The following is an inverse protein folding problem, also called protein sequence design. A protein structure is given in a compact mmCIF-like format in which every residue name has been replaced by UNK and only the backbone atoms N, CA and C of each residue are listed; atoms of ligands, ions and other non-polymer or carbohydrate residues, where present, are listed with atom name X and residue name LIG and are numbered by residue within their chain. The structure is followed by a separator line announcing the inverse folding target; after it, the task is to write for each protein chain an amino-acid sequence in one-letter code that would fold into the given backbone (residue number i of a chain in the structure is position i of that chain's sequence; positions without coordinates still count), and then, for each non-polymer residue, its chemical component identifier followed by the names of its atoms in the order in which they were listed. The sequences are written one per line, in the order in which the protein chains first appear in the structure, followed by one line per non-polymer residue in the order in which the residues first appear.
data_IF_462834591408
#
_entry.id   IF_462834591408
#
_cell.length_a   1.000
_cell.length_b   1.000
_cell.length_c   1.000
_cell.angle_alpha   90.00
_cell.angle_beta   90.00
_cell.angle_gamma   90.00
#
_symmetry.space_group_name_H-M   'P 1'
#
loop_
_entity.id
_entity.type
_entity.pdbx_description
1 polymer ?
#
# COMPACT_ATOMS: atom_id res chain seq x y z
N UNK A 1 51.33 -4.98 -44.56
CA UNK A 1 52.76 -4.48 -45.60
C UNK A 1 53.11 -3.59 -44.29
N UNK A 2 54.30 -3.99 -43.80
CA UNK A 2 56.25 -3.67 -44.09
C UNK A 2 56.11 -2.18 -43.77
N UNK A 3 56.97 -1.51 -42.58
CA UNK A 3 57.94 -2.05 -42.18
C UNK A 3 58.25 -1.13 -41.06
N UNK A 4 59.42 -2.01 -40.34
CA UNK A 4 60.27 -1.43 -38.95
C UNK A 4 61.36 -0.68 -39.66
N UNK A 5 61.89 0.43 -38.85
CA UNK A 5 63.04 0.42 -38.59
C UNK A 5 63.12 0.84 -37.17
N UNK A 6 64.15 0.94 -36.64
CA UNK A 6 64.70 0.84 -35.55
C UNK A 6 66.06 1.49 -35.81
N UNK A 7 66.21 2.41 -34.24
CA UNK A 7 67.63 2.61 -34.41
C UNK A 7 67.57 3.65 -32.75
N UNK A 8 67.69 3.61 -31.41
CA UNK A 8 69.12 2.85 -30.99
C UNK A 8 69.88 4.52 -30.00
N UNK A 9 69.97 4.03 -28.48
CA UNK A 9 70.99 4.52 -28.01
C UNK A 9 70.68 5.76 -27.32
N UNK A 10 70.17 5.74 -26.06
CA UNK A 10 71.41 6.92 -24.68
C UNK A 10 71.37 8.15 -24.68
N UNK A 11 70.44 8.57 -23.69
CA UNK A 11 71.77 9.41 -22.72
C UNK A 11 71.29 10.56 -22.07
N UNK A 12 71.03 10.63 -20.53
CA UNK A 12 71.24 11.97 -19.54
C UNK A 12 70.02 12.84 -19.78
N UNK A 13 69.39 12.65 -18.55
CA UNK A 13 68.83 13.99 -18.04
C UNK A 13 68.88 15.47 -18.06
N UNK A 14 67.19 15.65 -18.23
CA UNK A 14 67.04 17.44 -17.76
C UNK A 14 65.42 17.44 -17.73
N UNK A 15 64.95 17.83 -16.42
CA UNK A 15 63.63 18.10 -16.33
C UNK A 15 63.02 19.49 -17.05
N UNK A 16 62.42 19.49 -17.55
CA UNK A 16 61.37 20.55 -17.85
C UNK A 16 60.16 20.59 -18.30
N UNK A 17 59.36 20.63 -17.59
CA UNK A 17 57.67 20.66 -17.72
C UNK A 17 57.65 21.36 -19.32
N UNK A 18 57.47 20.76 -20.44
CA UNK A 18 56.68 21.04 -21.53
C UNK A 18 54.82 21.15 -21.66
N UNK A 19 54.43 21.90 -21.31
CA UNK A 19 52.70 21.80 -21.54
C UNK A 19 52.23 20.69 -22.46
N UNK A 20 51.54 19.22 -22.78
CA UNK A 20 51.07 19.30 -23.43
C UNK A 20 49.79 19.93 -23.87
N UNK A 21 49.58 20.55 -24.93
CA UNK A 21 48.46 21.09 -25.67
C UNK A 21 47.26 20.41 -25.46
N UNK A 22 45.99 20.08 -25.38
CA UNK A 22 45.03 19.27 -25.24
C UNK A 22 44.49 19.36 -26.85
N UNK A 23 44.38 18.13 -27.53
CA UNK A 23 44.03 18.27 -28.42
C UNK A 23 42.54 18.15 -28.32
N UNK A 24 41.90 19.69 -28.76
CA UNK A 24 40.36 19.72 -29.28
C UNK A 24 39.74 18.71 -29.79
N UNK A 25 39.49 17.46 -29.68
CA UNK A 25 38.39 16.53 -30.45
C UNK A 25 37.20 16.78 -29.93
N UNK A 26 36.55 18.09 -30.57
CA UNK A 26 35.16 18.77 -30.75
C UNK A 26 33.98 17.39 -31.33
N UNK A 27 34.43 16.51 -30.86
CA UNK A 27 33.12 15.53 -31.04
C UNK A 27 33.02 14.12 -30.25
N UNK A 28 32.96 13.94 -28.78
CA UNK A 28 33.01 13.12 -28.14
C UNK A 28 32.13 13.15 -27.13
N UNK A 29 31.00 14.38 -26.86
CA UNK A 29 30.09 14.14 -25.79
C UNK A 29 29.75 12.81 -25.52
N UNK A 30 30.31 12.41 -23.92
CA UNK A 30 30.02 11.37 -23.50
C UNK A 30 28.63 11.61 -23.21
N UNK A 31 27.72 11.92 -23.67
CA UNK A 31 26.19 11.96 -23.00
C UNK A 31 26.12 10.54 -21.84
N UNK A 32 26.08 11.07 -20.96
CA UNK A 32 25.99 10.24 -19.29
C UNK A 32 24.44 9.48 -19.80
N UNK A 33 25.26 7.90 -19.79
CA UNK A 33 23.77 7.17 -19.36
C UNK A 33 22.41 7.72 -19.37
N UNK A 34 21.16 7.02 -19.48
CA UNK A 34 19.80 7.70 -19.13
C UNK A 34 20.04 7.17 -18.23
N UNK A 35 19.20 8.18 -17.45
CA UNK A 35 18.75 7.72 -15.80
C UNK A 35 17.69 6.74 -16.20
N UNK A 36 17.95 5.68 -14.99
CA UNK A 36 17.01 4.24 -14.67
C UNK A 36 16.05 4.41 -13.84
N UNK A 37 15.58 4.04 -13.44
CA UNK A 37 14.34 3.73 -12.43
C UNK A 37 15.34 2.99 -11.34
N UNK A 38 15.37 3.65 -10.47
CA UNK A 38 16.07 2.75 -8.86
C UNK A 38 14.93 2.89 -7.95
N UNK A 39 14.89 1.79 -6.83
CA UNK A 39 14.38 1.81 -6.02
C UNK A 39 14.23 3.14 -5.20
N UNK A 40 13.13 3.42 -4.76
CA UNK A 40 12.74 5.02 -4.67
C UNK A 40 12.31 6.20 -4.87
N UNK A 41 12.77 6.16 -6.19
CA UNK A 41 12.46 7.04 -7.06
C UNK A 41 10.86 7.12 -7.61
N UNK A 42 10.32 8.37 -7.73
CA UNK A 42 8.76 8.56 -7.85
C UNK A 42 8.67 8.20 -9.71
N UNK A 43 7.89 7.22 -9.79
CA UNK A 43 7.32 7.37 -11.54
C UNK A 43 6.52 7.45 -12.25
N UNK A 44 6.54 8.26 -13.55
CA UNK A 44 4.95 8.15 -13.62
C UNK A 44 5.49 6.94 -15.25
N UNK A 45 3.76 6.08 -15.00
CA UNK A 45 3.45 5.50 -16.48
C UNK A 45 2.58 5.54 -16.47
N UNK A 46 2.34 5.57 -18.36
CA UNK A 46 0.95 5.70 -19.10
C UNK A 46 0.83 3.95 -18.70
N UNK A 47 -0.31 3.46 -18.17
CA UNK A 47 -0.80 2.39 -17.78
C UNK A 47 -2.03 1.72 -18.36
N UNK A 48 -1.52 0.19 -18.67
CA UNK A 48 -2.97 -0.69 -19.30
C UNK A 48 -2.48 -1.88 -18.68
N UNK A 49 -3.94 -2.69 -17.79
CA UNK A 49 -3.71 -3.94 -17.10
C UNK A 49 -5.44 -3.96 -17.78
N UNK A 50 -5.43 -5.81 -18.63
CA UNK A 50 -6.54 -6.21 -18.76
C UNK A 50 -6.53 -8.24 -17.87
N UNK A 51 -7.42 -7.90 -17.22
CA UNK A 51 -7.96 -9.09 -17.10
C UNK A 51 -7.57 -10.32 -17.72
N UNK A 52 -6.65 -11.34 -17.65
CA UNK A 52 -6.77 -12.49 -18.63
C UNK A 52 -7.93 -13.48 -18.90
N UNK A 53 -8.22 -14.25 -17.58
CA UNK A 53 -9.15 -14.83 -17.62
C UNK A 53 -10.84 -14.12 -17.56
N UNK A 54 -10.70 -12.66 -17.51
CA UNK A 54 -12.03 -11.73 -17.37
C UNK A 54 -12.79 -11.66 -16.26
N UNK A 55 -12.06 -12.58 -15.55
CA UNK A 55 -12.93 -12.16 -13.33
C UNK A 55 -11.62 -11.63 -12.93
N UNK A 56 -11.42 -10.30 -12.53
CA UNK A 56 -10.85 -9.89 -11.40
C UNK A 56 -11.82 -8.72 -11.14
N UNK A 57 -12.15 -9.03 -9.57
CA UNK A 57 -12.69 -7.68 -8.62
C UNK A 57 -12.24 -6.18 -9.14
N UNK A 58 -12.94 -5.64 -8.71
CA UNK A 58 -12.58 -4.43 -9.37
C UNK A 58 -10.87 -3.77 -8.41
N UNK A 59 -9.98 -4.03 -8.74
CA UNK A 59 -8.67 -3.68 -7.89
C UNK A 59 -8.44 -2.78 -7.69
N UNK A 60 -7.49 -2.77 -6.25
CA UNK A 60 -7.53 -1.89 -5.22
C UNK A 60 -6.79 0.20 -5.95
N UNK A 61 -6.13 -0.01 -7.14
CA UNK A 61 -5.98 0.65 -7.90
C UNK A 61 -6.65 0.99 -9.37
N UNK A 62 -5.33 1.34 -9.56
CA UNK A 62 -5.66 2.30 -11.31
C UNK A 62 -4.94 1.09 -12.24
N UNK A 63 -6.03 0.94 -13.10
CA UNK A 63 -5.81 -0.33 -14.20
C UNK A 63 -5.27 0.35 -15.35
N UNK A 64 -5.62 1.63 -15.75
CA UNK A 64 -5.57 2.26 -17.23
C UNK A 64 -5.23 3.47 -16.99
N UNK A 65 -4.59 4.36 -17.81
CA UNK A 65 -3.79 5.75 -17.57
C UNK A 65 -2.51 5.96 -16.80
N UNK A 66 -2.76 7.07 -16.82
CA UNK A 66 -1.53 8.02 -16.03
C UNK A 66 -1.73 7.49 -14.71
N UNK A 67 -0.57 6.87 -14.07
CA UNK A 67 0.00 6.62 -12.30
C UNK A 67 1.51 7.49 -12.30
N UNK A 68 1.42 7.56 -10.99
CA UNK A 68 2.58 7.94 -10.19
C UNK A 68 2.48 7.13 -9.25
N UNK A 69 3.94 6.43 -8.60
CA UNK A 69 4.05 5.83 -7.56
C UNK A 69 5.69 5.76 -7.54
N UNK A 70 5.84 5.58 -6.09
CA UNK A 70 7.26 4.98 -5.58
C UNK A 70 7.61 3.91 -5.50
N UNK A 71 8.70 3.57 -6.68
CA UNK A 71 9.25 2.16 -6.29
C UNK A 71 9.59 1.90 -5.34
N UNK A 72 8.87 0.38 -5.26
CA UNK A 72 9.26 -0.40 -3.76
C UNK A 72 8.77 0.09 -2.32
N UNK A 73 7.47 1.18 -2.92
CA UNK A 73 7.12 1.34 -1.54
C UNK A 73 5.28 1.06 -1.35
N UNK A 74 5.04 -0.05 -2.08
CA UNK A 74 3.62 -0.44 -2.14
C UNK A 74 2.93 0.55 -3.35
N UNK A 75 1.65 0.68 -2.75
CA UNK A 75 0.51 0.94 -3.78
C UNK A 75 -0.02 0.20 -5.33
N UNK A 76 0.90 -0.45 -5.78
CA UNK A 76 1.06 -0.98 -6.87
C UNK A 76 1.20 -2.46 -6.77
N UNK A 77 0.76 -3.34 -7.61
CA UNK A 77 1.37 -4.66 -7.56
C UNK A 77 3.00 -4.86 -7.58
N UNK A 78 3.37 -6.16 -6.50
CA UNK A 78 4.62 -6.00 -6.75
C UNK A 78 5.41 -6.09 -7.64
N UNK A 79 4.84 -6.74 -9.04
CA UNK A 79 5.42 -7.46 -10.25
C UNK A 79 5.22 -5.97 -10.93
N UNK A 80 4.93 -5.09 -10.98
CA UNK A 80 4.60 -3.57 -11.11
C UNK A 80 5.97 -2.79 -11.18
N UNK A 81 6.32 -2.95 -9.85
CA UNK A 81 7.72 -2.35 -9.71
C UNK A 81 8.62 -3.14 -9.42
N UNK A 82 8.41 -4.35 -10.21
CA UNK A 82 9.91 -5.26 -10.62
C UNK A 82 10.01 -5.09 -12.14
N UNK A 83 8.92 -4.87 -13.19
CA UNK A 83 8.89 -4.77 -13.92
C UNK A 83 9.32 -3.00 -14.82
N UNK A 84 9.23 -2.13 -13.71
CA UNK A 84 9.86 -0.50 -14.24
C UNK A 84 11.00 -0.23 -13.85
N UNK A 85 11.69 -1.37 -12.72
CA UNK A 85 13.35 -1.10 -12.48
C UNK A 85 13.70 -1.45 -13.56
N UNK A 86 14.87 -0.47 -14.03
CA UNK A 86 16.17 -0.48 -14.33
C UNK A 86 15.69 -0.41 -16.16
N UNK A 87 14.08 0.86 -15.95
CA UNK A 87 13.79 0.88 -17.31
C UNK A 87 14.11 2.78 -16.83
N UNK A 88 14.08 3.59 -18.70
CA UNK A 88 14.30 4.85 -18.71
C UNK A 88 13.52 5.34 -19.68
N UNK A 89 12.65 6.60 -19.31
CA UNK A 89 12.04 7.81 -19.63
C UNK A 89 12.07 7.16 -21.04
N UNK A 90 10.66 6.51 -21.71
CA UNK A 90 10.34 6.45 -23.07
C UNK A 90 10.38 4.55 -23.21
N UNK A 91 11.05 4.30 -22.48
CA UNK A 91 10.71 2.42 -22.28
C UNK A 91 9.66 2.16 -22.23
N UNK A 92 8.95 1.03 -23.37
CA UNK A 92 7.78 0.30 -23.16
C UNK A 92 7.95 -1.24 -22.55
N UNK A 93 6.85 -1.46 -22.06
CA UNK A 93 6.54 -3.22 -21.77
C UNK A 93 5.36 -3.21 -22.51
N UNK A 94 5.37 -4.38 -22.89
CA UNK A 94 4.06 -4.90 -24.00
C UNK A 94 3.75 -6.34 -23.37
N UNK A 95 2.35 -6.37 -23.06
CA UNK A 95 2.28 -7.34 -22.93
C UNK A 95 2.70 -9.01 -22.02
N UNK A 96 2.96 -8.16 -20.91
CA UNK A 96 3.52 -9.24 -19.85
C UNK A 96 2.70 -9.33 -19.18
N UNK A 97 2.50 -10.83 -18.85
CA UNK A 97 1.65 -11.42 -17.84
C UNK A 97 1.93 -11.18 -16.57
N UNK A 98 1.10 -10.64 -15.54
CA UNK A 98 1.31 -10.08 -13.99
C UNK A 98 0.39 -10.96 -12.97
N UNK A 99 0.76 -11.71 -12.03
CA UNK A 99 0.36 -11.87 -10.74
C UNK A 99 -0.95 -11.22 -10.46
N UNK A 100 -2.04 -10.86 -10.37
CA UNK A 100 -3.23 -10.29 -9.70
C UNK A 100 -3.58 -9.94 -8.51
N UNK A 101 -2.08 -10.34 -7.23
CA UNK A 101 -2.49 -10.10 -6.32
C UNK A 101 -3.40 -11.00 -5.16
N UNK A 102 -3.75 -12.31 -5.85
CA UNK A 102 -4.48 -13.44 -4.86
C UNK A 102 -3.54 -14.28 -4.68
N UNK A 103 -2.37 -14.33 -5.48
CA UNK A 103 -2.15 -15.89 -4.40
C UNK A 103 -1.50 -16.89 -5.80
N UNK A 104 -0.27 -17.42 -5.77
CA UNK A 104 -0.24 -18.64 -6.58
C UNK A 104 -1.35 -19.57 -6.40
N UNK A 105 -2.02 -20.50 -7.49
CA UNK A 105 -2.71 -21.20 -7.73
C UNK A 105 -1.81 -22.39 -7.32
N UNK A 106 -2.49 -23.52 -7.15
CA UNK A 106 -1.94 -24.25 -6.15
C UNK A 106 -2.72 -25.76 -7.17
N UNK A 107 -1.52 -26.47 -7.91
CA UNK A 107 -2.53 -28.12 -8.12
C UNK A 107 -3.12 -28.72 -7.02
N UNK A 108 -2.37 -28.70 -6.40
CA UNK A 108 -2.53 -30.10 -5.18
C UNK A 108 -3.77 -30.18 -4.40
N UNK A 109 -4.28 -28.86 -4.45
CA UNK A 109 -5.90 -28.19 -4.07
C UNK A 109 -6.96 -28.78 -5.21
N UNK A 110 -6.68 -28.95 -6.10
CA UNK A 110 -7.35 -29.54 -7.14
C UNK A 110 -7.53 -31.13 -6.71
N UNK A 111 -8.05 -31.89 -6.46
CA UNK A 111 -9.13 -33.46 -5.86
C UNK A 111 -10.02 -33.58 -6.78
N UNK A 112 -9.35 -35.70 -7.00
CA UNK A 112 -11.10 -36.16 -7.50
C UNK A 112 -11.93 -36.50 -6.10
N UNK A 113 -13.34 -36.71 -5.89
CA UNK A 113 -13.58 -36.47 -4.96
C UNK A 113 -14.83 -37.45 -5.14
N UNK A 114 -14.70 -38.83 -4.70
CA UNK A 114 -16.11 -39.62 -4.76
C UNK A 114 -17.42 -39.31 -4.64
N UNK A 115 -18.34 -39.67 -4.91
CA UNK A 115 -20.00 -39.45 -4.36
C UNK A 115 -20.05 -39.77 -3.14
N UNK A 116 -19.54 -40.71 -2.34
CA UNK A 116 -19.56 -41.20 -1.04
C UNK A 116 -19.16 -39.79 -0.23
N UNK A 117 -18.23 -39.23 -0.34
CA UNK A 117 -17.84 -37.97 0.27
C UNK A 117 -18.72 -37.00 0.18
N UNK A 118 -19.76 -36.63 -1.04
CA UNK A 118 -20.24 -35.77 -1.53
C UNK A 118 -21.94 -35.60 -0.86
N UNK A 119 -22.11 -36.85 0.32
CA UNK A 119 -23.57 -37.12 0.66
C UNK A 119 -24.21 -35.64 1.13
N UNK A 120 -23.65 -35.07 1.20
CA UNK A 120 -24.21 -33.48 2.20
C UNK A 120 -24.39 -32.39 0.84
N UNK A 121 -23.99 -32.49 -0.66
CA UNK A 121 -23.94 -31.82 -1.05
C UNK A 121 -24.54 -32.69 -2.89
N UNK A 122 -25.04 -33.97 -2.58
CA UNK A 122 -26.15 -34.02 -3.96
C UNK A 122 -27.10 -33.06 -3.79
N UNK A 123 -27.60 -33.22 -5.15
CA UNK A 123 -29.07 -32.34 -5.74
C UNK A 123 -29.75 -33.67 -4.85
N UNK A 124 -31.20 -32.95 -5.00
CA UNK A 124 -32.78 -33.65 -4.37
C UNK A 124 -32.84 -34.82 -5.12
N UNK A 125 -32.60 -34.97 -6.13
CA UNK A 125 -32.58 -36.53 -6.78
C UNK A 125 -31.83 -37.66 -6.78
N UNK A 126 -30.84 -37.07 -5.71
CA UNK A 126 -29.39 -37.99 -5.64
C UNK A 126 -28.21 -37.98 -6.75
N UNK A 127 -28.57 -36.97 -7.90
CA UNK A 127 -27.21 -36.60 -8.44
C UNK A 127 -25.74 -35.98 -7.92
N UNK A 128 -24.86 -35.82 -8.43
CA UNK A 128 -24.02 -35.23 -8.15
C UNK A 128 -24.14 -33.39 -8.63
N UNK A 129 -23.55 -32.99 -7.76
CA UNK A 129 -23.42 -31.27 -8.12
C UNK A 129 -22.89 -31.06 -9.42
N UNK A 130 -23.41 -29.99 -10.23
CA UNK A 130 -23.41 -29.74 -11.55
C UNK A 130 -21.77 -28.93 -11.73
N UNK A 131 -21.18 -28.63 -12.85
CA UNK A 131 -20.03 -27.90 -12.88
C UNK A 131 -20.13 -26.71 -12.72
N UNK A 132 -19.23 -25.62 -12.02
CA UNK A 132 -19.27 -24.18 -11.81
C UNK A 132 -20.31 -24.13 -10.30
N UNK A 133 -20.93 -25.33 -9.36
CA UNK A 133 -21.33 -25.12 -8.26
C UNK A 133 -20.13 -24.91 -7.39
N UNK A 134 -20.25 -24.19 -5.87
CA UNK A 134 -19.58 -23.64 -5.50
C UNK A 134 -19.96 -24.84 -3.54
N UNK A 135 -19.34 -25.94 -3.34
CA UNK A 135 -19.64 -26.59 -2.11
C UNK A 135 -19.01 -25.74 -0.98
N UNK A 136 -20.08 -25.23 0.30
CA UNK A 136 -19.63 -24.76 1.12
C UNK A 136 -18.83 -25.81 2.45
N UNK A 137 -18.03 -25.91 2.61
CA UNK A 137 -17.61 -27.25 3.67
C UNK A 137 -18.00 -26.55 5.14
N UNK A 138 -17.71 -26.98 6.44
CA UNK A 138 -17.47 -26.70 8.04
C UNK A 138 -16.18 -26.13 7.73
N UNK A 139 -15.95 -24.48 8.29
CA UNK A 139 -15.13 -23.80 8.95
C UNK A 139 -15.15 -23.06 7.47
N UNK A 140 -15.94 -22.77 6.78
CA UNK A 140 -15.78 -21.67 5.73
C UNK A 140 -15.00 -21.98 4.32
N UNK A 141 -14.74 -23.36 3.92
CA UNK A 141 -13.76 -23.86 3.03
C UNK A 141 -14.92 -24.09 1.83
N UNK A 142 -14.72 -23.24 0.89
CA UNK A 142 -15.53 -23.50 -0.49
C UNK A 142 -14.60 -24.31 -1.74
N UNK A 143 -15.08 -25.19 -2.34
CA UNK A 143 -14.41 -25.63 -3.63
C UNK A 143 -15.71 -25.59 -4.90
N UNK A 144 -14.99 -25.37 -5.86
CA UNK A 144 -16.05 -25.21 -6.91
C UNK A 144 -15.65 -26.23 -7.58
N UNK A 145 -16.85 -26.66 -8.31
CA UNK A 145 -16.84 -28.12 -9.26
C UNK A 145 -15.74 -27.80 -10.57
N UNK A 146 -15.39 -28.56 -11.16
CA UNK A 146 -14.63 -28.30 -12.11
C UNK A 146 -15.06 -28.87 -13.01
N UNK A 147 -15.41 -30.22 -12.90
CA UNK A 147 -16.09 -31.42 -13.55
C UNK A 147 -16.51 -32.32 -13.11
N UNK A 148 -17.52 -33.36 -13.68
CA UNK A 148 -18.49 -34.15 -12.86
C UNK A 148 -18.09 -35.05 -14.20
N UNK A 149 -17.88 -36.64 -13.41
CA UNK A 149 -17.84 -37.84 -14.04
C UNK A 149 -18.78 -38.46 -13.72
N UNK A 150 -19.78 -38.99 -14.21
CA UNK A 150 -20.79 -39.86 -14.29
C UNK A 150 -20.84 -41.41 -14.26
N UNK A 151 -19.97 -41.70 -14.79
CA UNK A 151 -19.85 -43.08 -15.23
C UNK A 151 -18.47 -43.81 -13.96
N UNK A 152 -17.75 -42.72 -13.49
CA UNK A 152 -17.34 -43.56 -12.55
C UNK A 152 -17.84 -43.18 -11.03
N UNK A 153 -18.92 -42.03 -10.76
CA UNK A 153 -19.40 -41.33 -9.71
C UNK A 153 -18.14 -40.55 -9.13
N UNK A 154 -17.75 -40.16 -9.64
CA UNK A 154 -16.63 -38.67 -9.12
C UNK A 154 -16.68 -36.99 -9.60
N UNK A 155 -16.21 -36.31 -8.79
CA UNK A 155 -16.34 -34.81 -9.35
C UNK A 155 -14.90 -34.77 -8.97
N UNK A 156 -14.32 -33.45 -9.94
CA UNK A 156 -13.13 -32.91 -9.48
C UNK A 156 -13.30 -31.55 -9.74
N UNK A 157 -12.79 -30.98 -8.29
CA UNK A 157 -13.01 -29.99 -7.18
C UNK A 157 -11.99 -28.97 -7.17
N UNK A 158 -11.74 -27.66 -7.06
CA UNK A 158 -10.91 -26.80 -6.89
C UNK A 158 -10.85 -26.41 -5.27
N UNK A 159 -10.38 -26.42 -4.39
CA UNK A 159 -9.30 -25.74 -3.24
C UNK A 159 -9.05 -24.62 -2.95
N UNK A 160 -8.32 -24.38 -3.87
CA UNK A 160 -7.73 -23.18 -3.96
C UNK A 160 -9.13 -21.87 -3.61
N UNK A 161 -8.38 -20.74 -3.01
CA UNK A 161 -9.17 -19.39 -3.34
C UNK A 161 -9.73 -19.18 -4.53
N UNK A 162 -10.88 -18.53 -4.96
CA UNK A 162 -11.48 -18.59 -6.29
C UNK A 162 -10.55 -17.38 -7.57
N UNK A 163 -9.93 -16.50 -6.65
CA UNK A 163 -8.92 -15.68 -7.76
C UNK A 163 -7.50 -16.27 -8.00
N UNK A 164 -6.93 -17.37 -7.20
CA UNK A 164 -5.77 -17.88 -6.94
C UNK A 164 -5.35 -17.88 -8.73
N UNK A 165 -4.19 -17.88 -8.76
CA UNK A 165 -3.86 -17.77 -10.27
C UNK A 165 -4.21 -16.66 -11.24
N UNK A 166 -5.19 -16.01 -10.98
CA UNK A 166 -5.48 -14.84 -11.68
C UNK A 166 -4.30 -13.76 -12.27
N UNK A 167 -4.30 -13.48 -13.27
CA UNK A 167 -3.46 -12.69 -14.25
C UNK A 167 -4.14 -11.56 -14.86
N UNK A 168 -2.83 -10.66 -14.76
CA UNK A 168 -2.98 -9.24 -15.89
C UNK A 168 -2.16 -9.51 -17.28
N UNK A 169 -2.97 -8.87 -18.30
CA UNK A 169 -1.95 -8.84 -19.12
C UNK A 169 -1.26 -6.96 -18.63
N UNK A 170 -0.08 -6.74 -18.84
CA UNK A 170 0.13 -5.48 -18.04
C UNK A 170 1.22 -5.14 -20.03
N UNK A 171 0.75 -4.04 -19.83
CA UNK A 171 1.17 -2.66 -20.52
C UNK A 171 1.26 -1.64 -20.53
N UNK A 172 2.83 -0.81 -20.30
CA UNK A 172 3.06 0.20 -20.08
C UNK A 172 4.12 1.39 -20.77
N UNK A 173 4.21 2.59 -20.73
CA UNK A 173 5.63 3.62 -21.13
C UNK A 173 5.68 3.91 -19.95
N UNK A 174 7.28 4.18 -19.85
CA UNK A 174 7.70 4.99 -19.00
C UNK A 174 7.81 6.72 -19.38
N UNK A 175 6.81 7.33 -18.34
CA UNK A 175 6.52 8.81 -19.00
C UNK A 175 7.69 9.99 -18.65
N UNK A 176 8.08 9.64 -16.92
CA UNK A 176 9.20 10.59 -16.27
C UNK A 176 9.34 9.70 -14.98
N UNK A 177 10.80 9.81 -14.91
CA UNK A 177 11.42 9.70 -13.40
C UNK A 177 11.76 10.72 -12.48
N UNK A 178 11.31 10.76 -11.82
CA UNK A 178 11.32 12.23 -10.59
C UNK A 178 12.13 11.49 -9.51
N UNK A 179 12.84 12.62 -8.87
CA UNK A 179 14.24 12.28 -7.54
C UNK A 179 12.83 11.61 -6.89
N UNK A 180 13.83 10.76 -6.00
CA UNK A 180 13.18 10.14 -4.76
C UNK A 180 13.45 11.53 -3.22
N UNK A 181 11.44 11.54 -2.69
CA UNK A 181 12.23 12.67 -1.59
C UNK A 181 13.01 11.99 -0.22
N UNK A 182 13.99 12.74 -0.25
CA UNK A 182 14.60 12.55 0.66
C UNK A 182 13.85 12.77 1.62
N UNK A 183 13.75 11.69 2.42
CA UNK A 183 12.85 12.09 3.72
C UNK A 183 13.57 12.45 4.97
N UNK A 184 14.94 12.74 4.78
CA UNK A 184 15.71 13.32 5.88
C UNK A 184 15.26 14.68 5.80
N UNK A 185 15.27 14.79 4.41
CA UNK A 185 15.14 16.49 4.21
C UNK A 185 14.11 16.97 3.18
N UNK A 186 12.92 16.94 4.27
CA UNK A 186 12.01 18.15 3.30
C UNK A 186 11.76 19.34 4.26
N UNK A 187 12.35 20.41 4.18
CA UNK A 187 12.14 21.42 4.19
C UNK A 187 11.25 22.02 2.98
N UNK A 188 10.37 21.79 3.00
CA UNK A 188 8.89 22.92 1.98
C UNK A 188 9.63 23.77 1.43
N UNK A 189 9.88 23.57 -0.14
CA UNK A 189 10.01 23.96 -1.09
C UNK A 189 8.36 24.19 -1.93
N UNK A 190 7.66 25.27 -1.63
CA UNK A 190 6.08 25.41 -2.11
C UNK A 190 6.43 25.48 -3.88
N UNK A 191 8.07 24.88 -4.48
CA UNK A 191 7.82 24.54 -6.16
C UNK A 191 7.84 22.93 -6.35
N UNK A 192 7.81 22.41 -5.31
CA UNK A 192 7.99 20.63 -5.38
C UNK A 192 6.37 20.10 -5.94
N UNK A 193 6.59 19.35 -6.89
CA UNK A 193 5.22 18.80 -6.99
C UNK A 193 4.35 18.31 -6.12
N UNK A 194 5.28 16.99 -5.76
CA UNK A 194 5.31 16.37 -4.70
C UNK A 194 5.45 16.78 -3.16
N UNK A 195 4.69 16.37 -2.51
CA UNK A 195 4.56 17.19 -0.98
C UNK A 195 4.10 15.68 0.03
N UNK A 196 4.71 15.84 0.85
CA UNK A 196 4.28 15.09 2.42
C UNK A 196 3.31 15.54 3.23
N UNK A 197 2.78 14.61 3.61
CA UNK A 197 1.74 14.90 4.80
C UNK A 197 1.77 13.79 5.99
N UNK A 198 1.87 14.30 7.03
CA UNK A 198 1.28 13.00 8.27
C UNK A 198 0.81 12.66 9.37
N UNK A 199 -0.23 11.83 9.46
CA UNK A 199 -1.18 11.27 10.13
C UNK A 199 -1.43 10.28 10.89
N UNK A 200 -1.68 10.47 12.25
CA UNK A 200 -1.98 9.61 13.29
C UNK A 200 -3.25 9.12 13.48
N UNK A 201 -4.15 8.66 13.31
CA UNK A 201 -5.80 8.10 13.08
C UNK A 201 -5.81 6.70 13.92
N UNK A 202 -5.13 6.56 15.12
CA UNK A 202 -5.31 5.45 15.57
C UNK A 202 -4.46 4.23 14.66
N UNK A 203 -5.07 3.17 14.95
CA UNK A 203 -4.63 1.84 13.94
C UNK A 203 -4.16 2.32 12.71
N UNK A 204 -2.52 2.24 12.12
CA UNK A 204 -2.44 2.65 11.11
C UNK A 204 -2.58 1.90 9.65
N UNK A 205 -3.03 0.49 9.74
CA UNK A 205 -2.94 -0.13 8.70
C UNK A 205 -4.56 0.09 8.00
N UNK A 206 -5.23 0.44 8.88
CA UNK A 206 -6.89 0.67 8.08
C UNK A 206 -6.84 2.05 7.24
N UNK A 207 -6.40 3.06 7.53
CA UNK A 207 -5.85 4.60 7.51
C UNK A 207 -4.55 4.70 6.52
N UNK A 208 -3.64 3.53 6.38
CA UNK A 208 -2.88 3.58 4.91
C UNK A 208 -3.58 2.74 3.78
N UNK A 209 -4.43 1.75 4.06
CA UNK A 209 -4.99 1.64 3.05
C UNK A 209 -6.26 2.61 2.29
N UNK A 210 -6.50 3.48 3.11
CA UNK A 210 -7.60 4.29 3.06
C UNK A 210 -6.62 5.20 2.26
N UNK A 211 -5.78 6.17 2.27
CA UNK A 211 -4.94 6.55 1.31
C UNK A 211 -4.34 6.48 0.26
N UNK A 212 -4.09 4.67 0.07
CA UNK A 212 -2.96 4.37 -0.81
C UNK A 212 -4.54 4.56 -1.84
N UNK A 213 -5.90 4.58 -1.53
CA UNK A 213 -6.91 4.71 -2.96
C UNK A 213 -6.99 5.96 -3.18
N UNK A 214 -6.23 6.83 -2.78
CA UNK A 214 -6.42 8.47 -3.05
C UNK A 214 -5.46 8.51 -4.16
N UNK A 215 -6.35 9.08 -5.60
CA UNK A 215 -6.19 9.81 -6.66
C UNK A 215 -4.77 10.76 -6.67
N UNK A 216 -3.86 10.33 -6.66
CA UNK A 216 -2.78 11.19 -6.73
C UNK A 216 -2.04 11.14 -5.43
N UNK A 217 -2.47 10.54 -4.60
CA UNK A 217 -1.15 9.99 -3.85
C UNK A 217 -0.59 8.48 -4.30
N UNK A 218 1.20 9.15 -4.06
CA UNK A 218 1.82 8.06 -4.78
C UNK A 218 2.74 7.50 -4.27
N UNK A 219 2.34 7.44 -2.68
CA UNK A 219 3.11 6.26 -1.66
C UNK A 219 2.67 6.74 -0.07
N UNK A 220 2.81 5.55 0.45
CA UNK A 220 2.37 5.47 2.03
C UNK A 220 3.55 4.52 2.51
N UNK A 221 3.57 5.26 3.86
CA UNK A 221 4.17 4.41 4.71
C UNK A 221 3.98 4.33 5.85
N UNK A 222 3.92 3.40 6.94
CA UNK A 222 3.41 3.44 8.45
C UNK A 222 5.07 3.60 9.11
N UNK A 223 4.17 3.72 10.13
CA UNK A 223 5.61 4.39 11.28
C UNK A 223 5.14 4.87 12.68
N UNK A 224 6.47 5.19 13.29
CA UNK A 224 6.05 5.97 14.67
C UNK A 224 6.74 7.20 14.62
N UNK A 225 6.11 8.35 15.01
CA UNK A 225 6.53 9.70 15.42
C UNK A 225 5.77 10.50 16.81
N UNK A 226 6.75 11.59 16.54
CA UNK A 226 5.99 12.37 17.97
C UNK A 226 6.89 11.95 19.52
N UNK A 227 6.85 10.21 19.35
CA UNK A 227 7.61 9.92 20.64
C UNK A 227 8.90 10.54 21.06
N UNK A 228 9.75 10.00 22.13
CA UNK A 228 11.19 10.41 22.52
C UNK A 228 12.05 9.39 22.25
N UNK A 229 12.02 8.22 22.12
CA UNK A 229 13.21 7.02 21.74
C UNK A 229 13.14 6.96 20.10
N UNK A 230 14.73 6.93 20.02
CA UNK A 230 14.98 6.92 18.62
C UNK A 230 15.23 5.40 18.01
N UNK A 231 14.24 5.44 16.63
CA UNK A 231 14.54 3.80 16.02
C UNK A 231 13.39 2.59 17.12
N UNK A 232 12.59 3.05 17.47
CA UNK A 232 11.36 2.59 17.98
C UNK A 232 10.67 1.26 17.85
N UNK A 233 10.89 0.13 18.19
CA UNK A 233 10.12 -0.93 17.61
C UNK A 233 9.07 -1.22 17.25
N UNK A 234 8.13 -1.81 17.10
CA UNK A 234 6.41 -2.20 17.08
C UNK A 234 6.02 -2.19 18.92
N UNK A 235 6.97 -2.84 19.22
CA UNK A 235 6.75 -4.15 20.62
C UNK A 235 7.19 -2.81 21.59
N UNK A 236 8.26 -2.04 21.60
CA UNK A 236 8.88 -0.50 22.32
C UNK A 236 7.38 0.00 22.32
N UNK A 237 6.72 0.33 21.52
CA UNK A 237 5.58 1.56 21.23
C UNK A 237 4.82 0.97 21.47
N UNK A 238 4.11 -0.89 21.86
CA UNK A 238 3.21 -1.14 22.83
C UNK A 238 3.47 -0.83 23.84
N UNK A 239 4.34 -0.75 24.42
CA UNK A 239 4.57 -0.50 26.13
C UNK A 239 4.07 0.58 26.61
N UNK A 240 4.03 1.56 25.78
CA UNK A 240 3.37 3.06 25.70
C UNK A 240 4.64 4.18 25.99
N UNK A 241 5.55 3.32 26.59
CA UNK A 241 6.74 4.43 27.30
C UNK A 241 7.69 5.37 26.42
N UNK A 242 7.76 4.91 24.94
CA UNK A 242 8.50 5.77 24.13
C UNK A 242 7.67 6.87 23.96
N UNK A 243 5.79 7.04 24.32
CA UNK A 243 5.07 8.35 23.78
C UNK A 243 5.44 8.17 22.18
N UNK A 244 5.44 7.32 21.61
CA UNK A 244 5.55 7.39 19.48
C UNK A 244 3.81 7.14 19.54
N UNK A 245 3.70 8.21 18.37
CA UNK A 245 1.86 7.43 18.18
C UNK A 245 2.33 6.54 16.59
N UNK A 246 1.64 5.89 16.69
CA UNK A 246 1.22 5.20 15.61
C UNK A 246 0.60 6.43 14.06
N UNK A 247 1.27 5.97 13.08
CA UNK A 247 1.42 7.47 11.85
C UNK A 247 1.69 6.53 10.56
N UNK A 248 0.94 7.53 9.74
CA UNK A 248 0.77 7.56 8.23
C UNK A 248 1.78 8.73 7.55
N UNK A 249 2.79 8.43 6.89
CA UNK A 249 3.22 9.10 5.89
C UNK A 249 3.07 8.78 4.60
N UNK A 250 2.03 10.14 4.35
CA UNK A 250 1.55 10.16 2.64
C UNK A 250 2.62 11.03 1.91
N UNK A 251 2.79 10.38 0.82
CA UNK A 251 3.32 10.97 -0.22
C UNK A 251 2.34 11.46 -1.32
N UNK A 252 1.99 13.03 -1.91
CA UNK A 252 1.21 12.99 -3.07
C UNK A 252 1.71 14.02 -3.99
N UNK A 253 0.96 13.93 -5.03
CA UNK A 253 1.03 14.87 -5.87
C UNK A 253 0.09 16.02 -6.10
N UNK A 254 0.90 17.42 -5.00
CA UNK A 254 -0.06 18.52 -4.78
C UNK A 254 -0.75 19.05 -5.99
N UNK A 255 -0.59 18.66 -7.44
CA UNK A 255 -1.57 19.04 -8.52
C UNK A 255 -2.74 18.13 -8.74
N UNK A 256 -2.94 17.24 -8.44
CA UNK A 256 -3.96 16.01 -8.51
C UNK A 256 -4.65 15.85 -7.32
N UNK A 257 -4.42 16.16 -6.05
CA UNK A 257 -4.43 15.63 -4.58
C UNK A 257 -4.30 17.37 -3.84
N UNK A 258 -5.58 18.32 -3.40
CA UNK A 258 -4.91 19.10 -2.49
C UNK A 258 -5.18 18.18 -0.57
N UNK A 259 -3.96 19.11 0.21
CA UNK A 259 -3.99 18.71 1.66
C UNK A 259 -5.61 18.76 2.32
N UNK A 260 -6.33 19.74 2.23
CA UNK A 260 -7.78 19.60 2.04
C UNK A 260 -8.59 17.93 1.84
N UNK A 261 -8.23 17.79 0.52
CA UNK A 261 -8.68 16.61 0.41
C UNK A 261 -8.47 15.06 1.16
N UNK A 262 -7.21 15.07 1.67
CA UNK A 262 -6.20 14.53 2.28
C UNK A 262 -6.96 14.74 4.05
N UNK A 263 -6.80 15.56 4.16
CA UNK A 263 -7.58 16.01 5.81
C UNK A 263 -9.22 15.59 5.52
N UNK A 264 -9.83 15.36 4.42
CA UNK A 264 -11.43 14.85 4.54
C UNK A 264 -11.27 13.52 4.84
N UNK A 265 -10.10 12.61 4.29
CA UNK A 265 -9.90 11.21 4.23
C UNK A 265 -9.82 10.82 5.76
N UNK A 266 -8.96 11.68 6.10
CA UNK A 266 -7.72 11.46 7.73
C UNK A 266 -9.03 11.71 8.39
N UNK A 267 -10.38 12.81 8.03
CA UNK A 267 -11.48 12.92 9.38
C UNK A 267 -12.70 11.87 8.97
N UNK A 268 -12.77 11.54 8.11
CA UNK A 268 -14.04 10.42 7.63
C UNK A 268 -13.57 8.92 8.24
N UNK A 269 -12.18 8.76 7.99
CA UNK A 269 -11.66 7.83 8.54
C UNK A 269 -11.73 7.68 10.20
N UNK A 270 -11.56 8.65 10.81
CA UNK A 270 -11.57 8.52 12.20
C UNK A 270 -12.98 8.54 12.37
N UNK A 271 -14.19 9.60 11.93
CA UNK A 271 -15.78 9.01 11.94
C UNK A 271 -15.98 7.81 12.28
N UNK A 272 -15.23 6.97 11.43
CA UNK A 272 -15.82 5.80 10.89
C UNK A 272 -15.54 4.49 12.23
N UNK A 273 -14.27 4.91 13.36
CA UNK A 273 -13.82 4.30 14.12
C UNK A 273 -14.73 5.09 15.43
N UNK A 274 -15.48 5.96 15.44
CA UNK A 274 -15.43 6.22 16.63
C UNK A 274 -16.98 5.58 17.02
N UNK A 275 -17.04 4.75 18.46
CA UNK A 275 -17.71 3.80 19.05
C UNK A 275 -19.29 4.56 19.64
N UNK A 276 -18.93 6.07 19.52
CA UNK A 276 -20.23 6.75 20.06
C UNK A 276 -20.73 7.50 18.94
N UNK A 277 -21.59 7.17 18.34
CA UNK A 277 -22.00 8.43 16.97
C UNK A 277 -23.23 8.97 18.04
N UNK A 278 -23.92 9.06 18.93
CA UNK A 278 -25.07 9.84 19.55
C UNK A 278 -24.69 11.01 20.08
N UNK A 279 -23.91 11.38 19.89
CA UNK A 279 -23.46 13.16 20.06
C UNK A 279 -23.35 13.68 18.74
N UNK A 280 -24.61 13.27 17.96
CA UNK A 280 -24.39 14.10 17.00
C UNK A 280 -26.00 14.97 16.99
N UNK A 281 -25.66 16.54 17.29
CA UNK A 281 -26.92 17.29 17.44
C UNK A 281 -27.66 17.35 16.44
N UNK A 282 -28.66 16.89 16.55
CA UNK A 282 -29.84 17.15 15.49
C UNK A 282 -30.12 16.63 14.35
N UNK A 283 -30.22 15.54 14.20
CA UNK A 283 -30.89 15.57 12.47
C UNK A 283 -31.93 14.31 12.98
N UNK A 284 -33.20 14.83 13.28
CA UNK A 284 -34.45 13.67 13.51
C UNK A 284 -34.22 12.50 11.93
N UNK A 285 -33.86 11.43 12.64
CA UNK A 285 -33.93 10.42 11.44
C UNK A 285 -35.38 9.55 11.93
N UNK A 286 -36.16 8.92 11.49
CA UNK A 286 -37.45 8.24 11.69
C UNK A 286 -36.77 7.23 12.49
N UNK A 287 -37.65 6.99 13.80
CA UNK A 287 -37.31 5.72 14.99
C UNK A 287 -38.24 4.46 13.74
N UNK A 288 -37.43 4.30 13.08
CA UNK A 288 -37.86 2.94 12.44
C UNK A 288 -37.11 1.66 13.16
N UNK A 289 -37.90 0.84 14.00
CA UNK A 289 -37.52 -0.31 15.15
C UNK A 289 -37.27 -1.43 14.35
N UNK A 290 -35.86 -1.46 13.90
CA UNK A 290 -35.06 -3.03 13.85
C UNK A 290 -33.57 -2.74 14.51
N UNK A 291 -32.56 -2.07 14.58
CA UNK A 291 -31.87 -1.97 15.71
C UNK A 291 -30.84 -2.99 16.50
N UNK A 292 -31.10 -4.13 16.37
CA UNK A 292 -30.50 -5.63 17.10
C UNK A 292 -29.13 -5.16 17.18
N UNK A 293 -28.35 -4.46 17.17
CA UNK A 293 -26.89 -4.46 17.28
C UNK A 293 -26.64 -3.18 18.76
N UNK A 294 -27.82 -2.30 19.15
CA UNK A 294 -27.33 -1.15 19.98
C UNK A 294 -27.39 -1.90 21.04
N UNK A 295 -26.65 -2.63 22.13
CA UNK A 295 -26.37 -2.82 23.57
C UNK A 295 -25.18 -4.01 23.92
N UNK A 296 -23.93 -3.62 23.68
CA UNK A 296 -22.83 -4.87 23.71
C UNK A 296 -22.02 -4.64 24.27
N UNK A 297 -21.89 -3.07 25.10
CA UNK A 297 -20.24 -1.87 25.56
C UNK A 297 -21.27 -1.15 26.56
N UNK A 298 -22.30 -1.50 26.98
CA UNK A 298 -22.69 -0.89 28.57
C UNK A 298 -22.84 -1.49 29.42
N UNK A 299 -22.49 -1.22 30.67
CA UNK A 299 -22.26 -2.07 31.89
C UNK A 299 -21.13 -2.90 31.99
N UNK A 300 -19.94 -2.77 32.74
CA UNK A 300 -19.83 -2.87 33.77
C UNK A 300 -18.27 -2.45 34.52
N UNK A 301 -18.76 -1.58 35.65
CA UNK A 301 -17.59 -1.52 36.62
C UNK A 301 -16.59 -0.31 36.90
N UNK A 302 -16.96 1.15 36.88
CA UNK A 302 -16.62 2.49 37.36
C UNK A 302 -15.00 2.51 38.28
N UNK A 303 -14.12 1.46 38.33
CA UNK A 303 -13.33 1.10 38.88
C UNK A 303 -11.32 1.06 38.47
N UNK A 304 -11.85 1.30 36.73
CA UNK A 304 -10.29 1.13 36.55
C UNK A 304 -9.88 2.21 35.55
N UNK A 305 -10.04 3.64 35.92
CA UNK A 305 -9.85 4.74 35.39
C UNK A 305 -8.46 5.14 35.37
N UNK A 306 -7.59 4.28 36.20
CA UNK A 306 -6.10 5.00 35.91
C UNK A 306 -5.57 4.55 35.79
N UNK A 307 -5.29 2.89 35.70
CA UNK A 307 -3.57 2.49 34.96
C UNK A 307 -4.10 2.19 33.24
N UNK A 308 -5.36 2.55 33.08
CA UNK A 308 -5.63 2.46 31.08
C UNK A 308 -4.97 3.71 30.72
N UNK A 309 -4.43 4.55 31.10
CA UNK A 309 -3.69 5.69 30.23
C UNK A 309 -2.60 5.48 29.92
N UNK A 310 -2.17 4.39 30.04
CA UNK A 310 -0.27 4.40 29.72
C UNK A 310 -0.55 3.30 28.86
N UNK A 311 -1.48 2.41 28.46
CA UNK A 311 -1.22 1.36 27.19
C UNK A 311 -1.88 1.78 25.74
N UNK A 312 -2.42 2.74 25.80
CA UNK A 312 -3.09 2.72 24.29
C UNK A 312 -2.54 4.41 23.80
N UNK A 313 -1.74 4.76 24.17
CA UNK A 313 -1.48 6.09 23.95
C UNK A 313 -0.67 6.29 22.47
N UNK A 314 -0.32 5.04 21.66
CA UNK A 314 0.24 5.14 20.39
C UNK A 314 -1.41 5.30 19.40
N UNK A 315 -2.20 5.18 19.62
CA UNK A 315 -3.65 5.36 18.92
C UNK A 315 -4.41 6.65 19.20
N UNK A 316 -3.59 7.63 20.30
CA UNK A 316 -3.92 9.15 19.81
C UNK A 316 -3.74 9.54 18.47
N UNK A 317 -5.13 10.51 18.55
CA UNK A 317 -5.02 11.08 16.81
C UNK A 317 -3.96 12.24 16.62
N UNK A 318 -3.61 12.55 15.65
CA UNK A 318 -2.80 13.72 15.28
C UNK A 318 -2.71 14.24 13.80
N UNK A 319 -2.91 15.34 13.66
CA UNK A 319 -2.15 15.97 12.47
C UNK A 319 -0.79 16.46 12.36
N UNK A 320 0.18 15.87 11.57
CA UNK A 320 1.43 16.70 11.56
C UNK A 320 2.21 17.55 10.36
N UNK A 321 2.05 18.62 10.39
CA UNK A 321 1.63 19.76 9.20
C UNK A 321 3.66 19.37 9.03
N UNK A 322 4.10 19.58 7.51
CA UNK A 322 5.55 19.99 7.33
C UNK A 322 5.57 21.56 6.69
N UNK A 323 4.43 22.07 6.86
CA UNK A 323 4.28 23.73 6.34
C UNK A 323 3.10 24.32 6.81
N UNK A 324 3.86 25.86 7.11
CA UNK A 324 2.69 26.38 7.58
C UNK A 324 1.32 26.80 6.54
N UNK A 325 1.53 26.07 5.53
CA UNK A 325 0.34 26.09 4.72
C UNK A 325 -0.72 24.71 5.29
N UNK A 326 -0.21 23.77 5.65
CA UNK A 326 -1.11 22.50 6.23
C UNK A 326 -1.35 22.99 7.34
N UNK A 327 -0.30 24.01 8.30
CA UNK A 327 -0.81 24.31 9.53
C UNK A 327 -2.16 25.03 9.33
N UNK A 328 -1.82 25.97 8.63
CA UNK A 328 -3.19 26.90 8.36
C UNK A 328 -4.68 26.55 8.14
N UNK A 329 -4.26 25.72 6.86
CA UNK A 329 -5.83 24.29 6.66
C UNK A 329 -6.29 23.81 7.75
N UNK A 330 -5.21 23.15 8.75
CA UNK A 330 -5.80 22.19 9.82
C UNK A 330 -6.16 23.22 10.27
N UNK A 331 -5.94 24.19 11.24
CA UNK A 331 -5.97 24.77 12.42
C UNK A 331 -7.62 25.33 11.63
N UNK A 332 -7.52 25.83 10.62
CA UNK A 332 -8.83 26.39 10.29
C UNK A 332 -10.05 25.00 10.47
N UNK A 333 -9.68 24.44 9.97
CA UNK A 333 -10.59 22.75 10.02
C UNK A 333 -11.04 22.63 11.75
N UNK A 334 -9.99 22.37 12.22
CA UNK A 334 -10.12 22.18 13.76
C UNK A 334 -10.65 23.28 13.98
N UNK A 335 -10.72 24.34 13.92
CA UNK A 335 -11.45 25.31 14.76
C UNK A 335 -13.38 25.64 13.99
N UNK A 336 -13.38 25.01 13.27
CA UNK A 336 -15.22 25.07 13.11
C UNK A 336 -16.19 24.17 13.54
N UNK A 337 -15.65 24.09 14.47
CA UNK A 337 -16.55 23.66 15.32
C UNK A 337 -16.84 21.91 15.06
N UNK A 338 -16.75 21.50 14.37
CA UNK A 338 -17.15 20.04 13.58
C UNK A 338 -16.91 18.92 13.93
N UNK A 339 -15.45 19.32 14.88
CA UNK A 339 -14.15 18.09 15.15
C UNK A 339 -14.91 17.64 16.67
N UNK A 340 -15.25 16.33 16.25
CA UNK A 340 -15.66 15.90 18.15
C UNK A 340 -14.04 14.80 18.47
N UNK A 341 -13.30 15.05 17.52
CA UNK A 341 -12.14 14.30 17.45
C UNK A 341 -11.02 15.66 19.27
N UNK A 342 -10.60 14.78 19.74
CA UNK A 342 -9.33 15.20 20.57
C UNK A 342 -8.23 14.83 19.41
N UNK A 343 -7.79 15.95 18.46
CA UNK A 343 -6.75 15.90 17.36
C UNK A 343 -5.77 16.77 17.70
N UNK A 344 -4.28 16.46 17.68
CA UNK A 344 -3.21 17.18 18.29
C UNK A 344 -2.81 17.95 16.76
N UNK A 345 -2.44 18.80 16.96
CA UNK A 345 -2.06 19.79 15.99
C UNK A 345 -0.72 19.99 16.43
N UNK A 346 0.61 19.67 15.67
CA UNK A 346 1.42 19.79 15.56
C UNK A 346 2.58 20.30 14.00
N UNK A 347 4.02 20.64 14.27
CA UNK A 347 4.71 20.46 13.62
C UNK A 347 5.39 19.06 13.73
N UNK A 348 5.54 18.51 12.47
CA UNK A 348 6.14 17.18 12.09
C UNK A 348 7.53 16.68 12.41
N UNK A 349 7.51 15.62 13.39
CA UNK A 349 8.83 15.65 13.95
C UNK A 349 9.28 14.51 12.85
N UNK A 350 10.63 13.79 13.26
CA UNK A 350 11.33 12.43 13.03
C UNK A 350 10.21 11.35 12.93
N UNK A 351 10.00 10.84 11.49
CA UNK A 351 9.01 9.67 11.35
C UNK A 351 10.47 8.12 11.05
N UNK A 352 9.63 7.63 11.95
CA UNK A 352 10.51 6.25 12.39
C UNK A 352 9.71 5.17 11.38
N UNK A 353 9.94 4.44 10.26
CA UNK A 353 9.59 3.68 9.72
C UNK A 353 8.98 2.25 10.49
N UNK A 354 7.94 1.91 10.27
CA UNK A 354 7.83 0.78 10.82
C UNK A 354 8.46 -0.41 10.37
N UNK A 355 8.23 -2.08 10.71
CA UNK A 355 8.35 -3.45 10.40
C UNK A 355 8.13 -3.11 9.15
N UNK A 356 8.51 -3.85 7.92
CA UNK A 356 8.25 -4.45 6.75
C UNK A 356 6.50 -5.56 7.04
N UNK A 357 6.31 -5.99 7.78
CA UNK A 357 5.14 -6.81 8.26
C UNK A 357 4.21 -5.72 8.52
N UNK A 358 4.47 -4.70 8.80
CA UNK A 358 3.19 -3.25 8.97
C UNK A 358 3.01 -2.85 7.57
N UNK A 359 3.83 -2.82 7.01
CA UNK A 359 3.60 -1.81 5.15
C UNK A 359 2.54 -2.57 4.68
N UNK A 360 1.66 -1.83 4.54
CA UNK A 360 0.65 -2.73 3.42
C UNK A 360 -0.25 -3.87 4.13
N UNK A 361 -0.10 -3.94 5.60
CA UNK A 361 -0.75 -4.77 5.93
C UNK A 361 -1.95 -5.81 5.44
N UNK A 362 -2.81 -4.89 5.50
CA UNK A 362 -4.11 -5.20 5.11
C UNK A 362 -4.26 -5.44 3.79
N UNK A 363 -3.38 -5.03 2.26
CA UNK A 363 -3.40 -5.28 1.00
C UNK A 363 -2.64 -6.61 0.91
N UNK A 364 -1.75 -7.00 1.82
CA UNK A 364 -0.80 -8.36 2.26
C UNK A 364 -2.05 -9.73 2.89
N UNK A 365 -3.26 -9.26 3.34
CA UNK A 365 -4.05 -9.82 3.77
C UNK A 365 -4.15 -9.90 5.21
N UNK A 366 -3.36 -9.17 5.70
CA UNK A 366 -3.21 -9.50 7.40
C UNK A 366 -4.00 -9.70 8.56
N UNK A 367 -5.61 -9.24 7.68
CA UNK A 367 -6.37 -9.45 8.79
C UNK A 367 -7.79 -10.39 7.90
N UNK A 368 -8.34 -11.10 8.86
CA UNK A 368 -9.61 -12.13 8.28
C UNK A 368 -10.80 -11.95 8.49
N UNK A 369 -11.50 -11.59 8.06
CA UNK A 369 -12.89 -11.18 8.38
C UNK A 369 -13.62 -12.60 8.28
N UNK A 370 -13.21 -13.72 7.55
CA UNK A 370 -13.80 -15.45 7.69
C UNK A 370 -14.72 -15.67 9.21
N UNK A 371 -15.96 -15.90 9.31
CA UNK A 371 -16.35 -16.58 9.81
C UNK A 371 -15.67 -17.65 10.34
N UNK A 372 -15.93 -17.63 11.71
CA UNK A 372 -14.88 -18.27 12.54
C UNK A 372 -13.31 -17.87 12.40
N UNK A 373 -12.93 -16.67 12.20
CA UNK A 373 -11.29 -16.39 12.82
C UNK A 373 -11.21 -16.09 13.96
N UNK A 374 -10.57 -15.88 14.70
CA UNK A 374 -10.51 -16.16 15.68
C UNK A 374 -8.98 -14.56 16.18
N UNK A 375 -8.81 -14.34 15.16
CA UNK A 375 -7.83 -12.94 15.21
C UNK A 375 -8.84 -11.77 16.09
N UNK A 376 -8.53 -10.92 16.88
CA UNK A 376 -9.25 -9.76 17.07
C UNK A 376 -8.80 -9.21 15.81
N UNK A 377 -10.03 -8.55 15.61
CA UNK A 377 -10.00 -7.37 14.51
C UNK A 377 -9.71 -6.17 15.15
N UNK A 378 -8.70 -5.88 14.56
CA UNK A 378 -7.89 -4.19 15.24
C UNK A 378 -8.25 -3.15 14.41
N UNK A 379 -8.65 -3.11 13.08
CA UNK A 379 -9.40 -1.93 12.39
C UNK A 379 -9.88 -2.44 11.05
N UNK A 380 -11.00 -2.15 11.18
CA UNK A 380 -11.86 -1.99 9.91
C UNK A 380 -11.46 -1.32 8.29
N UNK A 381 -11.06 -2.13 7.12
CA UNK A 381 -10.12 -1.50 5.97
C UNK A 381 -11.01 -1.29 5.15
#
# INVERSE_FOLDING_TARGET
MCQVLRKSSNSYDNDELRAEEPCHCSSCATTAPPRVVSVGDIVTIDLTMTPENGLVPEPLFDRSGKISFIVGWGNYLPALHELVQNKAVGDQVQHVSIDAGWGKRNEDLVMELPKSKLRRFLQKDGSLPPVGTVLKLQGGIQLAVLQVNEEQQTVIVDANPPLAGASYDCSFTVLSIDDALSLEDVPDNNNNKYQISTWALGCFWGGELAFMRVPGVVGTRVGYTQGTVSNPTYEDVCTGKTRHREAIMVVYDSTVVSYNQLMRVALERLAATNPNPSKNNGSNIPEDDDDMFGNLFAEEDDQQEQDNKTTNQQYRHGFYYHSEKQRSIAQQELNSGNNIYDIELKQAAVFYQAEETHQQYLLKGGQSARKGAKETIRCFG
#
